data_IF_275173895716
#
_entry.id   IF_275173895716
#
_cell.length_a   1.000
_cell.length_b   1.000
_cell.length_c   1.000
_cell.angle_alpha   90.00
_cell.angle_beta   90.00
_cell.angle_gamma   90.00
#
_symmetry.space_group_name_H-M   'P 1'
#
loop_
_entity.id
_entity.type
_entity.pdbx_description
1 polymer ?
#
# COMPACT_ATOMS: atom_id res chain seq x y z
N UNK A 1 -5.14 35.18 35.67
CA UNK A 1 -3.90 34.85 34.90
C UNK A 1 -4.09 34.83 33.80
N UNK A 2 -2.75 35.59 32.85
CA UNK A 2 -2.85 35.63 31.37
C UNK A 2 -2.13 34.25 31.14
N UNK A 3 -2.73 33.30 30.02
CA UNK A 3 -2.56 32.13 29.38
C UNK A 3 -0.79 32.19 29.07
N UNK A 4 0.07 33.58 28.93
CA UNK A 4 1.48 33.75 28.93
C UNK A 4 2.64 33.48 30.28
N UNK A 5 1.66 33.70 31.38
CA UNK A 5 2.53 33.51 33.04
C UNK A 5 2.42 32.07 32.45
N UNK A 6 1.18 31.47 32.44
CA UNK A 6 1.29 30.03 32.90
C UNK A 6 2.03 29.24 31.88
N UNK A 7 2.30 29.59 30.66
CA UNK A 7 3.25 28.61 29.85
C UNK A 7 4.58 28.86 30.66
N UNK A 8 4.93 30.31 30.82
CA UNK A 8 6.09 30.40 31.46
C UNK A 8 6.67 29.33 32.70
N UNK A 9 5.82 29.25 33.39
CA UNK A 9 5.16 28.55 34.92
C UNK A 9 5.80 26.99 34.59
N UNK A 10 5.07 26.81 33.24
CA UNK A 10 4.90 25.32 32.53
C UNK A 10 6.49 25.01 32.39
N UNK A 11 7.16 25.82 31.67
CA UNK A 11 8.49 25.30 31.34
C UNK A 11 9.49 25.40 32.42
N UNK A 12 9.27 26.05 33.44
CA UNK A 12 10.02 25.95 34.80
C UNK A 12 9.82 24.99 35.63
N UNK A 13 8.76 24.64 35.42
CA UNK A 13 8.35 23.19 36.18
C UNK A 13 9.05 21.95 35.53
N UNK A 14 8.68 22.14 33.96
CA UNK A 14 9.29 20.97 33.30
C UNK A 14 10.93 21.02 33.42
N UNK A 15 11.61 21.97 33.19
CA UNK A 15 13.08 22.12 33.51
C UNK A 15 13.88 21.96 35.01
N UNK A 16 12.51 22.18 35.91
CA UNK A 16 13.17 21.81 37.37
C UNK A 16 13.44 20.35 37.95
N UNK A 17 12.46 19.52 37.40
CA UNK A 17 12.43 18.28 37.55
C UNK A 17 12.44 17.09 36.14
N UNK A 18 13.67 16.73 35.33
CA UNK A 18 13.60 16.99 34.16
C UNK A 18 13.39 15.50 33.68
N UNK A 19 14.13 14.54 35.34
CA UNK A 19 14.05 13.10 34.74
C UNK A 19 12.46 12.52 34.61
N UNK A 20 11.24 13.16 35.83
CA UNK A 20 10.20 12.91 36.17
C UNK A 20 9.47 13.20 34.59
N UNK A 21 9.57 14.60 33.91
CA UNK A 21 9.34 15.06 33.07
C UNK A 21 9.35 14.21 31.74
N UNK A 22 10.62 13.61 31.68
CA UNK A 22 11.25 12.40 30.39
C UNK A 22 10.37 11.52 31.01
N UNK A 23 10.60 10.82 31.78
CA UNK A 23 9.39 9.53 32.26
C UNK A 23 8.55 9.62 31.79
N UNK A 24 7.12 10.71 32.27
CA UNK A 24 5.54 11.06 31.93
C UNK A 24 5.86 11.17 30.32
N UNK A 25 7.00 11.74 29.63
CA UNK A 25 6.38 12.36 28.39
C UNK A 25 6.94 10.76 27.67
N UNK A 26 7.20 9.88 28.23
CA UNK A 26 8.48 8.48 27.06
C UNK A 26 6.85 7.76 27.26
N UNK A 27 5.66 7.70 27.67
CA UNK A 27 4.41 7.10 27.48
C UNK A 27 3.76 7.59 25.99
N UNK A 28 3.44 9.06 25.87
CA UNK A 28 3.07 9.83 24.79
C UNK A 28 4.19 10.01 23.64
N UNK A 29 5.67 10.18 23.58
CA UNK A 29 6.11 9.85 23.08
C UNK A 29 6.22 8.63 22.01
N UNK A 30 6.02 7.24 22.31
CA UNK A 30 5.88 5.87 22.10
C UNK A 30 4.79 5.70 21.56
N UNK A 31 3.51 5.92 22.13
CA UNK A 31 2.31 6.14 21.57
C UNK A 31 2.26 6.91 20.27
N UNK A 32 2.60 8.06 20.30
CA UNK A 32 2.70 8.69 19.20
C UNK A 32 3.37 8.52 17.88
N UNK A 33 4.66 8.03 18.56
CA UNK A 33 5.48 7.38 17.42
C UNK A 33 5.14 6.37 16.48
N UNK A 34 4.52 5.75 17.65
CA UNK A 34 3.84 4.35 16.98
C UNK A 34 3.04 4.42 16.34
N UNK A 35 1.86 5.15 16.50
CA UNK A 35 0.51 5.48 15.47
C UNK A 35 1.18 5.92 14.25
N UNK A 36 2.28 7.01 14.28
CA UNK A 36 2.58 8.07 12.97
C UNK A 36 3.34 6.56 12.27
N UNK A 37 4.32 5.75 12.72
CA UNK A 37 4.87 4.79 11.89
C UNK A 37 4.35 4.03 11.05
N UNK A 38 3.16 3.14 12.32
CA UNK A 38 2.06 2.37 11.63
C UNK A 38 1.12 2.90 10.56
N UNK A 39 0.66 3.79 10.77
CA UNK A 39 -0.31 4.87 10.01
C UNK A 39 0.62 4.52 8.41
N UNK A 40 1.39 5.28 8.37
CA UNK A 40 2.26 5.63 7.69
C UNK A 40 3.14 4.66 6.50
N UNK A 41 3.09 3.35 7.18
CA UNK A 41 3.56 1.69 6.65
C UNK A 41 2.52 1.40 5.94
N UNK A 42 1.42 1.50 6.52
CA UNK A 42 0.11 0.95 5.81
C UNK A 42 -0.32 1.48 5.02
N UNK A 43 -0.19 2.90 4.87
CA UNK A 43 -0.77 3.95 3.77
C UNK A 43 0.37 3.74 2.40
N UNK A 44 1.85 3.71 3.16
CA UNK A 44 2.45 3.88 2.06
C UNK A 44 2.40 2.39 1.16
N UNK A 45 2.42 1.14 1.80
CA UNK A 45 2.09 -0.03 1.26
C UNK A 45 0.99 -0.37 0.54
N UNK A 46 -0.37 0.31 0.96
CA UNK A 46 -1.36 0.56 0.11
C UNK A 46 -0.91 1.76 -1.30
N UNK A 47 -0.54 2.38 -1.32
CA UNK A 47 -0.16 3.50 -2.44
C UNK A 47 0.49 2.21 -3.43
N UNK A 48 2.00 1.72 -2.87
CA UNK A 48 2.86 0.96 -3.96
C UNK A 48 1.40 0.03 -4.38
N UNK A 49 1.21 -0.61 -3.76
CA UNK A 49 0.00 -1.96 -3.99
C UNK A 49 -0.98 -1.11 -5.01
N UNK A 50 -1.18 0.26 -4.78
CA UNK A 50 -1.91 0.46 -5.88
C UNK A 50 -1.77 1.26 -7.85
N UNK A 51 -0.33 1.60 -7.29
CA UNK A 51 0.66 1.66 -8.52
C UNK A 51 1.32 0.59 -8.95
N UNK A 52 1.28 -0.52 -8.51
CA UNK A 52 2.09 -2.01 -9.07
C UNK A 52 0.44 -2.28 -9.90
N UNK A 53 -1.01 -2.26 -9.54
CA UNK A 53 -1.76 -2.25 -10.67
C UNK A 53 -2.35 -1.59 -11.22
N UNK A 54 -1.72 -0.29 -11.18
CA UNK A 54 -2.19 0.84 -12.23
C UNK A 54 -0.87 0.54 -13.32
N UNK A 55 -0.03 -0.23 -12.67
CA UNK A 55 0.79 -0.83 -14.08
C UNK A 55 0.53 -1.72 -14.81
N UNK A 56 -0.08 -2.64 -14.20
CA UNK A 56 -0.58 -4.25 -14.64
C UNK A 56 -1.49 -3.63 -15.56
N UNK A 57 -2.39 -2.33 -15.39
CA UNK A 57 -3.42 -2.13 -16.15
C UNK A 57 -5.00 -2.40 -16.14
N UNK A 58 -5.51 -1.78 -15.31
CA UNK A 58 -6.59 -0.90 -14.49
C UNK A 58 -8.30 -2.04 -15.74
N UNK A 59 -8.98 -2.39 -15.32
CA UNK A 59 -10.16 -2.49 -15.83
C UNK A 59 -10.16 -4.41 -16.45
N UNK A 60 -8.78 -4.74 -16.00
CA UNK A 60 -8.86 -6.98 -16.65
C UNK A 60 -10.10 -7.10 -15.97
N UNK A 61 -10.04 -7.94 -16.19
CA UNK A 61 -11.18 -9.05 -16.32
C UNK A 61 -10.34 -10.40 -16.28
N UNK A 62 -9.85 -11.82 -15.58
CA UNK A 62 -9.54 -12.50 -15.74
C UNK A 62 -10.72 -13.75 -15.84
N UNK A 63 -10.84 -14.73 -16.75
CA UNK A 63 -11.53 -15.67 -16.79
C UNK A 63 -10.84 -16.70 -16.91
N UNK A 64 -11.19 -17.89 -16.00
CA UNK A 64 -10.78 -19.03 -15.68
C UNK A 64 -12.10 -20.36 -16.23
N UNK A 65 -11.68 -21.33 -16.67
CA UNK A 65 -12.33 -22.22 -17.35
C UNK A 65 -11.73 -23.42 -16.85
N UNK A 66 -12.53 -24.12 -15.77
CA UNK A 66 -12.07 -25.11 -15.37
C UNK A 66 -13.10 -26.38 -15.50
N UNK A 67 -11.99 -27.82 -15.96
CA UNK A 67 -12.75 -29.08 -16.89
C UNK A 67 -12.29 -28.73 -18.07
N UNK A 68 -13.41 -29.91 -18.81
CA UNK A 68 -13.20 -30.41 -20.22
C UNK A 68 -13.52 -29.31 -21.16
N UNK A 69 -12.29 -28.78 -21.99
CA UNK A 69 -12.49 -27.97 -22.77
C UNK A 69 -13.96 -28.53 -23.66
N UNK A 70 -14.79 -27.73 -24.46
CA UNK A 70 -15.48 -28.09 -25.33
C UNK A 70 -15.26 -27.07 -26.61
N UNK A 71 -15.23 -28.41 -27.62
CA UNK A 71 -14.08 -28.24 -28.73
C UNK A 71 -14.79 -26.54 -29.48
N UNK A 72 -14.13 -25.24 -29.98
CA UNK A 72 -14.91 -24.19 -30.30
C UNK A 72 -15.22 -23.02 -29.21
N UNK A 73 -15.12 -23.35 -27.59
CA UNK A 73 -15.45 -22.29 -26.77
C UNK A 73 -14.38 -21.07 -26.80
N UNK A 74 -13.18 -21.13 -27.24
CA UNK A 74 -12.55 -20.28 -27.44
C UNK A 74 -12.41 -19.18 -28.22
N UNK A 75 -12.94 -19.66 -29.73
CA UNK A 75 -13.54 -18.99 -31.14
C UNK A 75 -14.89 -18.41 -30.65
N UNK A 76 -15.78 -19.04 -30.00
CA UNK A 76 -16.99 -18.38 -29.34
C UNK A 76 -16.99 -16.75 -28.36
N UNK A 77 -16.21 -17.27 -27.85
CA UNK A 77 -15.80 -16.83 -26.55
C UNK A 77 -15.52 -14.97 -27.19
N UNK A 78 -14.91 -15.35 -27.93
CA UNK A 78 -13.57 -14.43 -28.87
C UNK A 78 -15.00 -13.52 -29.33
N UNK A 79 -15.77 -14.25 -30.10
CA UNK A 79 -16.74 -13.47 -31.22
C UNK A 79 -17.87 -12.84 -30.00
N UNK A 80 -18.36 -12.98 -29.35
CA UNK A 80 -19.18 -13.16 -28.10
C UNK A 80 -18.33 -11.20 -27.65
N UNK A 81 -17.15 -11.44 -27.13
CA UNK A 81 -16.31 -9.99 -27.18
C UNK A 81 -16.74 -9.30 -28.05
N UNK A 82 -16.10 -9.62 -29.48
CA UNK A 82 -16.30 -9.02 -30.32
C UNK A 82 -17.38 -8.46 -30.62
N UNK A 83 -18.66 -8.80 -30.13
CA UNK A 83 -20.04 -8.36 -30.55
C UNK A 83 -20.09 -7.13 -29.14
N UNK A 84 -19.55 -7.26 -28.14
CA UNK A 84 -19.71 -5.99 -27.33
C UNK A 84 -18.63 -5.14 -26.97
N UNK A 85 -18.35 -4.25 -28.29
CA UNK A 85 -17.15 -3.46 -28.23
C UNK A 85 -17.87 -2.42 -27.35
N UNK A 86 -19.00 -2.34 -26.92
CA UNK A 86 -19.44 -1.21 -26.06
C UNK A 86 -18.77 -1.13 -24.34
N UNK A 87 -18.45 -2.49 -24.27
CA UNK A 87 -18.05 -2.55 -22.77
C UNK A 87 -16.96 -3.24 -23.04
N UNK A 88 -16.54 -4.28 -23.84
CA UNK A 88 -14.93 -4.78 -23.56
C UNK A 88 -14.07 -4.26 -25.20
N UNK A 89 -12.86 -3.80 -24.78
CA UNK A 89 -11.92 -3.01 -25.58
C UNK A 89 -11.17 -4.60 -26.22
N UNK A 90 -10.64 -5.48 -25.50
CA UNK A 90 -10.27 -6.83 -26.22
C UNK A 90 -10.54 -8.38 -24.98
N UNK A 91 -9.61 -9.28 -25.92
CA UNK A 91 -9.49 -10.61 -25.13
C UNK A 91 -8.21 -11.06 -25.32
N UNK A 92 -7.90 -11.91 -24.84
CA UNK A 92 -6.32 -12.19 -24.98
C UNK A 92 -6.13 -13.48 -24.58
N UNK A 93 -4.99 -14.67 -24.84
CA UNK A 93 -5.11 -15.79 -24.19
C UNK A 93 -4.39 -15.21 -22.94
N UNK A 94 -4.65 -15.73 -21.52
CA UNK A 94 -3.36 -15.70 -20.17
C UNK A 94 -2.72 -16.99 -19.84
N UNK A 95 -2.00 -17.47 -20.74
CA UNK A 95 -1.30 -18.60 -20.77
C UNK A 95 0.54 -18.56 -20.76
N UNK A 96 1.23 -18.32 -19.63
CA UNK A 96 2.02 -18.97 -19.26
C UNK A 96 2.67 -20.30 -19.66
N UNK A 97 3.67 -20.64 -20.81
CA UNK A 97 4.20 -21.22 -21.45
C UNK A 97 5.52 -22.26 -20.70
N UNK A 98 6.20 -20.74 -19.76
CA UNK A 98 7.70 -20.80 -18.88
C UNK A 98 8.89 -21.81 -19.71
N UNK A 99 8.91 -20.92 -21.50
CA UNK A 99 9.63 -21.99 -21.32
C UNK A 99 11.04 -20.71 -21.86
N UNK A 100 12.24 -21.72 -21.73
CA UNK A 100 13.57 -20.94 -21.98
C UNK A 100 13.89 -20.05 -23.39
N UNK A 101 14.27 -19.16 -23.38
CA UNK A 101 14.41 -17.79 -24.26
C UNK A 101 16.17 -18.25 -24.84
N UNK A 102 16.73 -18.69 -25.81
CA UNK A 102 18.14 -18.06 -25.98
C UNK A 102 18.58 -17.86 -27.20
N UNK A 103 19.51 -17.04 -27.27
CA UNK A 103 20.23 -16.08 -28.38
C UNK A 103 21.78 -16.37 -28.55
N UNK A 104 22.13 -16.70 -29.17
CA UNK A 104 23.44 -17.20 -29.75
C UNK A 104 23.45 -17.73 -28.21
N UNK A 105 25.04 -17.64 -27.60
CA UNK A 105 25.44 -17.90 -26.08
C UNK A 105 24.50 -17.90 -24.68
N UNK A 106 23.61 -16.55 -25.54
CA UNK A 106 23.00 -16.25 -24.05
C UNK A 106 21.52 -17.16 -24.02
N UNK A 107 21.79 -17.39 -22.87
CA UNK A 107 19.92 -18.47 -22.06
C UNK A 107 19.39 -17.88 -21.04
N UNK A 108 18.00 -17.86 -20.78
CA UNK A 108 17.33 -17.46 -19.93
C UNK A 108 17.42 -18.19 -18.90
N UNK A 109 17.83 -19.32 -18.96
CA UNK A 109 18.12 -20.36 -17.68
C UNK A 109 18.76 -19.90 -16.86
N UNK A 110 20.07 -18.96 -17.37
CA UNK A 110 20.97 -18.48 -16.27
C UNK A 110 20.72 -17.12 -15.49
N UNK A 111 19.31 -16.46 -15.69
CA UNK A 111 18.72 -15.48 -15.46
C UNK A 111 18.72 -15.15 -13.82
N UNK A 112 19.21 -14.93 -13.00
CA UNK A 112 18.71 -15.02 -11.23
C UNK A 112 17.71 -14.45 -10.74
N UNK A 113 16.96 -13.74 -11.61
CA UNK A 113 15.99 -13.34 -11.31
C UNK A 113 14.57 -14.48 -11.97
N UNK A 114 15.28 -15.67 -12.26
CA UNK A 114 14.00 -16.68 -12.76
C UNK A 114 14.05 -16.63 -14.44
N UNK A 115 13.44 -17.56 -15.39
CA UNK A 115 13.68 -17.20 -16.59
C UNK A 115 12.46 -16.39 -16.97
N UNK A 116 12.39 -15.84 -18.49
CA UNK A 116 10.90 -15.16 -18.63
C UNK A 116 10.06 -15.83 -18.73
N UNK A 117 8.41 -15.23 -18.36
CA UNK A 117 7.20 -15.95 -18.72
C UNK A 117 7.12 -15.66 -20.45
N UNK A 118 6.84 -16.57 -20.91
CA UNK A 118 6.35 -17.12 -22.56
C UNK A 118 5.06 -16.97 -22.57
N UNK A 119 4.36 -15.76 -22.75
CA UNK A 119 2.68 -15.98 -22.53
C UNK A 119 2.32 -16.15 -24.83
N UNK A 120 1.04 -17.07 -24.16
CA UNK A 120 0.44 -16.68 -25.85
C UNK A 120 -0.54 -15.88 -25.99
N UNK A 121 -0.24 -14.76 -26.71
CA UNK A 121 -0.81 -13.85 -27.34
C UNK A 121 -1.81 -13.87 -28.74
N UNK A 122 -2.78 -12.69 -28.71
CA UNK A 122 -3.26 -12.42 -30.01
C UNK A 122 -3.34 -11.22 -30.14
N UNK A 123 -4.02 -9.98 -31.41
CA UNK A 123 -3.49 -8.86 -31.45
C UNK A 123 -4.11 -8.35 -30.47
N UNK A 124 -4.77 -8.42 -29.43
CA UNK A 124 -5.42 -7.39 -28.08
C UNK A 124 -4.31 -7.88 -27.16
N UNK A 125 -3.63 -8.43 -27.36
CA UNK A 125 -2.52 -8.74 -25.93
C UNK A 125 -2.15 -7.85 -25.34
N UNK A 126 -1.21 -6.72 -25.94
CA UNK A 126 -0.97 -5.54 -25.60
C UNK A 126 -1.69 -4.50 -25.24
N UNK A 127 -2.92 -4.96 -25.92
CA UNK A 127 -4.19 -3.70 -24.99
C UNK A 127 -4.37 -4.36 -24.00
N UNK A 128 -4.89 -5.40 -23.65
CA UNK A 128 -5.32 -6.32 -22.71
C UNK A 128 -4.38 -6.20 -21.22
N UNK A 129 -3.06 -6.24 -21.35
CA UNK A 129 -2.06 -6.18 -20.55
C UNK A 129 -1.25 -4.55 -20.69
N UNK A 130 -1.96 -3.57 -21.22
CA UNK A 130 -1.63 -2.23 -21.06
C UNK A 130 -0.04 -2.27 -21.88
N UNK A 131 0.15 -2.74 -22.63
CA UNK A 131 1.54 -3.04 -23.24
C UNK A 131 1.82 -1.76 -24.17
N UNK A 132 2.49 -0.89 -24.60
CA UNK A 132 3.13 -0.14 -25.24
C UNK A 132 4.53 -1.02 -26.10
N UNK A 133 4.35 -0.61 -27.42
CA UNK A 133 5.47 -1.41 -28.74
C UNK A 133 6.28 -0.01 -28.48
N UNK A 134 7.73 -0.42 -27.92
CA UNK A 134 8.64 0.75 -28.43
C UNK A 134 10.10 0.56 -29.15
N UNK A 135 9.68 -0.58 -30.00
CA UNK A 135 10.86 -1.04 -31.70
C UNK A 135 9.84 -2.29 -31.90
N UNK A 136 9.76 -2.23 -33.67
CA UNK A 136 9.30 -3.02 -34.52
C UNK A 136 7.93 -2.89 -33.85
N UNK A 137 6.80 -3.70 -34.35
CA UNK A 137 5.30 -3.89 -34.50
C UNK A 137 4.92 -5.22 -33.58
N UNK A 138 3.90 -5.15 -33.15
CA UNK A 138 3.14 -6.42 -31.81
C UNK A 138 2.63 -7.55 -33.11
N UNK A 139 1.66 -8.17 -32.08
CA UNK A 139 1.68 -9.05 -33.38
C UNK A 139 0.10 -8.85 -34.15
N UNK A 140 0.23 -9.10 -35.06
CA UNK A 140 -1.05 -9.17 -36.15
C UNK A 140 -2.29 -10.31 -35.99
N UNK A 141 -3.18 -10.41 -36.95
CA UNK A 141 -3.98 -11.49 -37.23
C UNK A 141 -2.97 -12.36 -38.27
N UNK A 142 -2.54 -11.60 -39.57
CA UNK A 142 -1.86 -12.52 -39.76
C UNK A 142 -1.17 -13.72 -39.15
N UNK A 143 -0.13 -13.08 -38.07
CA UNK A 143 0.86 -13.84 -37.54
C UNK A 143 0.34 -15.35 -36.87
N UNK A 144 -0.83 -14.96 -36.35
CA UNK A 144 -1.92 -16.36 -35.55
C UNK A 144 -2.61 -16.96 -36.81
N UNK A 145 -2.72 -16.40 -37.93
CA UNK A 145 -3.66 -16.98 -39.02
C UNK A 145 -2.77 -17.99 -39.95
N UNK A 146 -1.77 -17.47 -39.88
CA UNK A 146 -0.13 -18.42 -40.62
C UNK A 146 0.41 -19.05 -40.02
N UNK A 147 0.33 -19.20 -38.70
CA UNK A 147 1.17 -19.41 -37.69
C UNK A 147 2.55 -19.16 -37.93
N UNK A 148 2.93 -18.16 -38.17
CA UNK A 148 4.14 -17.37 -37.79
C UNK A 148 4.82 -17.78 -36.63
N UNK A 149 6.25 -17.79 -37.03
CA UNK A 149 6.93 -18.25 -35.43
C UNK A 149 7.76 -16.79 -35.74
N UNK A 150 7.02 -15.64 -34.89
CA UNK A 150 7.36 -14.70 -34.08
C UNK A 150 7.16 -14.37 -32.68
N UNK A 151 7.86 -13.30 -32.29
CA UNK A 151 7.94 -13.16 -30.79
C UNK A 151 7.97 -11.56 -31.05
N UNK A 152 7.50 -10.95 -29.93
CA UNK A 152 7.89 -9.42 -29.09
C UNK A 152 8.66 -9.87 -27.67
N UNK A 153 9.44 -9.00 -27.58
CA UNK A 153 10.04 -9.14 -26.08
C UNK A 153 9.94 -8.80 -25.09
N UNK A 154 9.86 -8.74 -23.92
CA UNK A 154 9.79 -7.37 -22.89
C UNK A 154 10.89 -7.10 -22.76
N UNK A 155 10.88 -5.42 -22.57
CA UNK A 155 12.07 -4.61 -22.43
C UNK A 155 13.45 -5.26 -21.72
N UNK A 156 13.19 -6.26 -20.53
CA UNK A 156 13.75 -6.57 -19.78
C UNK A 156 15.01 -7.90 -20.77
N UNK A 157 13.80 -8.76 -20.81
CA UNK A 157 14.14 -9.94 -21.80
C UNK A 157 15.14 -9.73 -23.05
N UNK A 158 14.74 -8.64 -23.54
CA UNK A 158 15.55 -7.82 -24.75
C UNK A 158 16.78 -7.29 -24.22
N UNK A 159 17.04 -7.08 -23.13
CA UNK A 159 17.99 -6.07 -22.36
C UNK A 159 19.15 -7.29 -22.32
N UNK A 160 18.44 -8.43 -21.31
CA UNK A 160 19.70 -9.33 -21.09
C UNK A 160 20.01 -10.31 -22.27
N UNK A 161 19.26 -10.53 -23.06
CA UNK A 161 19.82 -11.56 -24.57
C UNK A 161 20.59 -10.59 -25.45
N UNK A 162 20.43 -9.73 -25.90
CA UNK A 162 20.86 -8.79 -27.02
C UNK A 162 22.15 -7.55 -26.67
N UNK A 163 22.02 -7.20 -25.18
CA UNK A 163 22.53 -6.06 -24.52
C UNK A 163 22.20 -4.77 -25.47
N UNK A 164 23.35 -4.50 -26.07
CA UNK A 164 23.04 -3.15 -26.92
C UNK A 164 22.64 -3.40 -28.16
N UNK A 165 22.83 -4.36 -28.49
CA UNK A 165 22.04 -5.32 -30.29
C UNK A 165 20.39 -5.08 -30.46
N UNK A 166 20.05 -4.19 -31.74
CA UNK A 166 18.65 -4.32 -31.56
C UNK A 166 17.98 -5.22 -31.87
N UNK A 167 17.47 -6.14 -31.17
CA UNK A 167 16.56 -7.47 -31.00
C UNK A 167 15.87 -7.78 -32.59
N UNK A 168 15.09 -6.72 -33.09
CA UNK A 168 14.43 -6.63 -33.86
C UNK A 168 14.72 -7.45 -35.23
N UNK A 169 14.18 -8.25 -36.32
CA UNK A 169 14.50 -8.74 -36.89
C UNK A 169 15.74 -9.96 -37.08
N UNK A 170 16.07 -10.60 -35.45
CA UNK A 170 16.89 -11.16 -35.27
C UNK A 170 16.33 -12.44 -34.76
N UNK A 171 16.81 -14.16 -34.57
CA UNK A 171 16.03 -15.34 -34.83
C UNK A 171 16.51 -15.53 -32.99
N UNK A 172 15.81 -15.80 -32.42
CA UNK A 172 15.82 -16.30 -30.82
C UNK A 172 14.99 -17.80 -30.95
N UNK A 173 15.19 -18.72 -29.66
CA UNK A 173 14.99 -19.76 -29.71
C UNK A 173 14.20 -20.12 -28.38
N UNK A 174 12.95 -20.48 -28.44
CA UNK A 174 12.08 -20.44 -27.70
C UNK A 174 11.71 -22.02 -27.02
N UNK A 175 12.15 -22.64 -25.98
CA UNK A 175 12.00 -24.20 -26.59
C UNK A 175 12.38 -24.78 -26.99
N UNK A 176 13.48 -24.37 -28.12
CA UNK A 176 14.88 -24.95 -28.78
C UNK A 176 13.78 -24.94 -30.32
N UNK A 177 12.93 -23.95 -30.38
CA UNK A 177 12.58 -23.83 -31.79
C UNK A 177 12.68 -22.09 -32.25
N UNK A 178 12.73 -21.88 -33.50
CA UNK A 178 13.37 -20.70 -33.90
C UNK A 178 12.31 -20.11 -33.95
N UNK A 179 12.30 -18.58 -33.60
CA UNK A 179 11.76 -17.16 -33.48
C UNK A 179 11.71 -15.75 -34.25
N UNK A 180 11.56 -15.48 -35.33
CA UNK A 180 11.87 -14.09 -35.31
C UNK A 180 11.30 -13.19 -34.61
N UNK A 181 12.04 -12.18 -33.99
CA UNK A 181 11.72 -10.81 -32.83
C UNK A 181 11.33 -9.97 -34.33
N UNK A 182 9.95 -9.42 -33.21
CA UNK A 182 9.38 -8.58 -34.34
C UNK A 182 8.76 -7.56 -34.06
N UNK A 183 9.19 -7.52 -32.70
CA UNK A 183 8.82 -6.43 -31.77
C UNK A 183 9.88 -6.61 -30.35
N UNK A 184 9.79 -5.31 -29.34
CA UNK A 184 10.32 -4.93 -28.13
C UNK A 184 9.17 -4.54 -27.37
N UNK A 185 8.53 -4.49 -26.56
CA UNK A 185 7.62 -3.61 -25.39
C UNK A 185 8.45 -3.10 -24.83
N UNK A 186 7.87 -0.98 -24.59
CA UNK A 186 8.68 -0.25 -23.58
C UNK A 186 8.98 -1.06 -22.13
N UNK A 187 9.70 -0.44 -21.78
CA UNK A 187 9.88 -1.02 -20.24
C UNK A 187 8.81 -0.32 -19.62
N UNK A 188 8.21 -1.29 -18.70
CA UNK A 188 6.84 -0.63 -17.98
C UNK A 188 6.94 -0.81 -16.22
N UNK A 189 7.90 -1.81 -15.93
CA UNK A 189 8.64 -1.78 -14.77
C UNK A 189 9.92 -1.96 -14.43
N UNK A 190 11.09 -1.03 -14.70
CA UNK A 190 12.41 -0.94 -14.93
C UNK A 190 13.50 -1.26 -13.92
N UNK A 191 12.29 -1.43 -12.63
CA UNK A 191 13.33 -0.99 -11.32
C UNK A 191 12.74 -2.11 -10.20
N UNK A 192 11.93 -2.99 -10.66
CA UNK A 192 11.62 -4.14 -10.03
C UNK A 192 12.48 -5.58 -10.71
N UNK A 193 12.72 -6.00 -9.76
CA UNK A 193 13.84 -7.36 -9.11
C UNK A 193 12.70 -8.33 -10.73
N UNK A 194 11.90 -8.47 -10.14
CA UNK A 194 10.65 -9.52 -10.57
C UNK A 194 9.91 -8.76 -11.59
N UNK A 195 10.60 -8.03 -12.17
CA UNK A 195 9.78 -7.21 -13.64
C UNK A 195 8.84 -7.29 -14.42
N UNK A 196 8.00 -7.30 -14.67
CA UNK A 196 6.71 -7.38 -15.48
C UNK A 196 7.65 -7.32 -17.21
N UNK A 197 8.84 -6.68 -17.06
CA UNK A 197 9.08 -6.82 -18.22
C UNK A 197 10.14 -7.79 -19.11
N UNK A 198 10.20 -8.98 -18.04
CA UNK A 198 10.87 -10.40 -17.99
C UNK A 198 9.91 -11.33 -18.87
N UNK A 199 9.36 -10.93 -20.17
CA UNK A 199 8.42 -11.29 -20.76
C UNK A 199 8.84 -11.61 -22.66
N UNK A 200 8.21 -12.84 -23.20
CA UNK A 200 7.98 -12.88 -24.39
C UNK A 200 6.31 -13.51 -24.66
N UNK A 201 6.26 -12.59 -25.85
CA UNK A 201 4.87 -12.93 -26.28
C UNK A 201 4.86 -13.70 -27.67
N UNK A 202 4.37 -14.61 -28.02
CA UNK A 202 4.10 -15.70 -29.07
C UNK A 202 2.79 -15.60 -29.62
N UNK A 203 1.99 -15.59 -30.84
CA UNK A 203 0.91 -16.21 -31.42
C UNK A 203 0.57 -17.35 -30.74
N UNK A 204 -0.80 -17.37 -30.80
CA UNK A 204 -1.49 -18.44 -29.52
C UNK A 204 -1.84 -19.76 -30.58
N UNK A 205 -1.69 -19.56 -31.94
CA UNK A 205 -1.06 -20.67 -33.10
C UNK A 205 0.60 -21.05 -32.47
N UNK A 206 1.57 -20.57 -32.06
CA UNK A 206 2.68 -20.98 -32.05
C UNK A 206 2.70 -22.48 -30.51
N UNK A 207 1.32 -23.08 -29.56
CA UNK A 207 1.56 -24.13 -29.23
C UNK A 207 1.69 -25.39 -29.87
N UNK A 208 0.97 -25.26 -31.44
CA UNK A 208 1.64 -26.35 -32.04
C UNK A 208 2.92 -26.46 -32.96
N UNK A 209 3.88 -25.34 -32.99
CA UNK A 209 5.36 -24.98 -33.31
C UNK A 209 5.95 -25.83 -32.10
N UNK A 210 5.86 -25.36 -30.58
CA UNK A 210 6.38 -25.87 -29.30
C UNK A 210 5.44 -26.96 -29.09
N UNK A 211 5.03 -27.81 -29.60
CA UNK A 211 4.42 -29.27 -29.01
C UNK A 211 3.81 -28.74 -27.35
N UNK A 212 3.42 -27.94 -27.47
CA UNK A 212 2.80 -27.69 -25.85
C UNK A 212 1.48 -28.33 -26.20
N UNK A 213 1.03 -29.26 -24.66
CA UNK A 213 -0.09 -29.67 -24.60
C UNK A 213 -0.94 -28.76 -23.69
N UNK A 214 -0.51 -28.18 -23.35
CA UNK A 214 -1.05 -26.43 -22.66
C UNK A 214 -2.55 -26.51 -23.16
N UNK A 215 -3.55 -26.45 -22.52
CA UNK A 215 -4.81 -25.93 -22.94
C UNK A 215 -5.20 -24.34 -22.75
N UNK A 216 -5.52 -23.66 -23.82
CA UNK A 216 -6.03 -22.01 -23.65
C UNK A 216 -7.55 -22.08 -22.35
N UNK A 217 -7.27 -22.43 -21.01
CA UNK A 217 -7.90 -22.20 -19.91
C UNK A 217 -8.27 -21.01 -19.28
N UNK A 218 -7.28 -19.90 -19.52
CA UNK A 218 -7.86 -18.71 -18.99
C UNK A 218 -7.56 -17.57 -20.00
N UNK A 219 -8.41 -16.44 -19.75
CA UNK A 219 -7.93 -15.72 -20.90
C UNK A 219 -8.13 -14.05 -19.96
N UNK A 220 -7.65 -13.03 -20.43
CA UNK A 220 -7.72 -11.50 -19.73
C UNK A 220 -8.12 -11.32 -20.73
N UNK A 221 -9.15 -10.34 -20.12
CA UNK A 221 -10.29 -9.63 -20.92
C UNK A 221 -10.30 -8.24 -19.97
N UNK A 222 -10.26 -7.11 -21.39
CA UNK A 222 -9.81 -5.63 -20.94
C UNK A 222 -11.45 -4.80 -21.50
N UNK A 223 -11.94 -4.61 -19.83
CA UNK A 223 -13.05 -3.60 -20.14
C UNK A 223 -12.83 -2.43 -20.55
N UNK A 224 -13.78 -1.31 -21.07
CA UNK A 224 -13.68 -0.05 -21.89
C UNK A 224 -13.25 0.85 -21.04
N UNK A 225 -13.39 0.82 -19.42
CA UNK A 225 -13.57 1.67 -18.44
C UNK A 225 -13.98 0.85 -17.04
N UNK A 226 -13.42 1.37 -15.91
CA UNK A 226 -13.99 0.56 -14.86
C UNK A 226 -15.14 0.50 -14.07
N UNK A 227 -16.29 1.21 -15.00
CA UNK A 227 -17.88 1.09 -14.43
C UNK A 227 -17.99 0.23 -15.30
N UNK A 228 -17.45 -0.13 -16.87
CA UNK A 228 -17.64 -1.70 -17.42
C UNK A 228 -17.21 -3.12 -16.96
N UNK A 229 -16.53 -2.84 -15.94
CA UNK A 229 -15.99 -3.92 -15.59
C UNK A 229 -16.87 -5.05 -14.46
N UNK A 230 -17.66 -4.28 -13.80
CA UNK A 230 -18.65 -4.93 -13.10
C UNK A 230 -20.28 -5.75 -13.86
N UNK A 231 -19.98 -4.65 -14.98
CA UNK A 231 -20.90 -5.27 -16.21
C UNK A 231 -20.41 -6.30 -16.87
N UNK A 232 -18.85 -6.26 -17.34
CA UNK A 232 -18.20 -7.42 -18.25
C UNK A 232 -18.53 -8.87 -17.24
N UNK A 233 -17.67 -8.81 -15.99
CA UNK A 233 -17.91 -9.81 -15.20
C UNK A 233 -19.58 -10.44 -15.35
N UNK A 234 -20.44 -9.70 -14.76
CA UNK A 234 -21.28 -10.22 -14.97
C UNK A 234 -22.29 -10.95 -16.15
N UNK A 235 -21.94 -10.40 -17.37
CA UNK A 235 -22.29 -10.80 -19.08
C UNK A 235 -21.32 -12.03 -19.25
N UNK A 236 -19.97 -12.21 -18.92
CA UNK A 236 -18.90 -13.37 -19.51
C UNK A 236 -19.93 -14.18 -18.27
N UNK A 237 -19.82 -14.09 -17.36
CA UNK A 237 -20.01 -15.17 -16.23
C UNK A 237 -21.11 -15.91 -16.79
N UNK A 238 -22.33 -15.03 -16.96
CA UNK A 238 -23.50 -15.30 -17.61
C UNK A 238 -23.59 -16.23 -18.34
N UNK A 239 -22.73 -15.46 -19.24
CA UNK A 239 -22.35 -16.43 -20.91
C UNK A 239 -21.61 -17.80 -20.73
N UNK A 240 -20.21 -17.90 -19.66
CA UNK A 240 -20.06 -18.66 -19.70
C UNK A 240 -20.37 -19.86 -18.58
N UNK A 241 -21.46 -19.42 -17.58
CA UNK A 241 -22.54 -20.82 -16.79
C UNK A 241 -23.65 -21.28 -17.89
N UNK A 242 -23.75 -20.56 -18.56
CA UNK A 242 -24.18 -21.00 -20.08
C UNK A 242 -23.86 -22.54 -20.61
N UNK A 243 -22.59 -21.93 -21.12
CA UNK A 243 -22.00 -23.00 -22.27
C UNK A 243 -20.89 -23.89 -21.17
N UNK A 244 -20.18 -24.02 -19.70
CA UNK A 244 -19.73 -24.91 -19.36
C UNK A 244 -20.17 -24.98 -18.20
N UNK A 245 -21.31 -24.58 -17.50
CA UNK A 245 -21.42 -25.02 -16.42
C UNK A 245 -21.15 -23.82 -15.37
N UNK A 246 -22.30 -23.35 -13.92
CA UNK A 246 -21.48 -22.65 -13.05
C UNK A 246 -20.54 -23.02 -12.12
N UNK A 247 -20.22 -24.08 -12.07
CA UNK A 247 -19.11 -24.69 -11.11
C UNK A 247 -17.53 -24.45 -11.95
N UNK A 248 -17.83 -24.58 -13.32
CA UNK A 248 -16.94 -24.66 -14.17
C UNK A 248 -16.16 -23.37 -14.71
N UNK A 249 -16.58 -22.32 -14.53
CA UNK A 249 -15.77 -21.13 -14.60
C UNK A 249 -15.77 -20.20 -13.13
N UNK A 250 -14.83 -19.38 -13.91
CA UNK A 250 -14.52 -18.31 -12.34
C UNK A 250 -14.64 -16.93 -13.41
N UNK A 251 -15.19 -15.60 -13.20
CA UNK A 251 -14.50 -14.39 -13.81
C UNK A 251 -14.35 -13.51 -12.98
N UNK A 252 -13.57 -12.96 -12.61
CA UNK A 252 -12.86 -12.26 -11.34
C UNK A 252 -12.48 -10.90 -12.10
N UNK A 253 -12.23 -9.95 -11.32
CA UNK A 253 -11.36 -8.62 -11.78
C UNK A 253 -10.73 -8.08 -10.79
N UNK A 254 -8.94 -8.02 -11.44
CA UNK A 254 -8.05 -7.29 -9.97
C UNK A 254 -8.88 -6.56 -8.99
N UNK A 255 -9.54 -5.54 -9.72
CA UNK A 255 -9.99 -5.03 -9.09
C UNK A 255 -11.06 -4.86 -7.89
N UNK A 256 -11.48 -6.03 -8.49
CA UNK A 256 -12.35 -6.77 -6.51
C UNK A 256 -11.24 -7.17 -5.23
N UNK A 257 -9.89 -7.65 -5.78
CA UNK A 257 -8.44 -8.15 -4.77
C UNK A 257 -8.33 -6.56 -4.42
N UNK A 258 -8.02 -5.54 -5.55
CA UNK A 258 -7.71 -3.98 -4.79
C UNK A 258 -8.93 -3.38 -3.94
N UNK A 259 -10.06 -4.15 -4.16
CA UNK A 259 -11.12 -3.68 -2.88
C UNK A 259 -11.12 -4.53 -1.53
N UNK A 260 -10.76 -5.37 -1.73
CA UNK A 260 -10.79 -6.36 -0.48
C UNK A 260 -9.82 -6.22 -0.04
N UNK A 261 -8.12 -5.91 -0.64
CA UNK A 261 -7.07 -5.05 0.09
C UNK A 261 -6.76 -4.33 1.02
N UNK A 262 -8.01 -2.70 0.56
CA UNK A 262 -8.53 -1.89 0.97
C UNK A 262 -8.88 -1.92 2.00
N UNK A 263 -10.01 -2.89 2.26
CA UNK A 263 -11.21 -3.39 3.61
C UNK A 263 -9.96 -3.87 4.60
N UNK A 264 -9.34 -4.71 4.07
CA UNK A 264 -8.23 -5.47 5.09
C UNK A 264 -7.18 -4.89 5.54
N UNK A 265 -6.48 -3.35 4.48
CA UNK A 265 -6.28 -2.64 5.48
C UNK A 265 -6.49 -1.71 6.05
N UNK A 266 -7.87 -1.28 5.97
CA UNK A 266 -8.53 -0.64 6.66
C UNK A 266 -9.04 -1.24 8.46
N UNK A 267 -9.04 -2.67 7.93
CA UNK A 267 -9.16 -3.32 9.55
C UNK A 267 -8.05 -3.36 10.29
N UNK A 268 -6.53 -3.86 9.48
CA UNK A 268 -5.95 -3.85 10.24
C UNK A 268 -5.29 -2.06 10.90
N UNK A 269 -5.58 -0.75 10.09
CA UNK A 269 -5.38 0.31 10.66
C UNK A 269 -6.06 0.65 12.07
N UNK A 270 -7.34 0.00 12.12
CA UNK A 270 -8.47 0.02 13.20
C UNK A 270 -7.80 -0.17 14.29
N UNK A 271 -7.52 -2.09 14.31
CA UNK A 271 -6.68 -2.57 15.25
C UNK A 271 -5.75 -1.87 15.96
N UNK A 272 -4.68 -1.67 14.91
CA UNK A 272 -3.40 -0.82 15.34
C UNK A 272 -3.49 0.35 16.15
N UNK A 273 -4.52 1.11 15.37
CA UNK A 273 -4.81 2.74 15.74
C UNK A 273 -5.59 2.47 17.32
N UNK A 274 -6.08 1.16 17.62
CA UNK A 274 -6.84 0.48 18.83
C UNK A 274 -5.58 0.09 20.36
N UNK A 275 -4.56 -0.31 19.58
CA UNK A 275 -3.73 -0.99 20.29
C UNK A 275 -2.71 0.33 20.83
N UNK A 276 -2.52 1.30 19.70
CA UNK A 276 -2.27 3.00 19.88
C UNK A 276 -2.69 4.00 21.09
N UNK A 277 -3.98 3.73 20.74
CA UNK A 277 -4.89 4.49 21.57
C UNK A 277 -4.85 3.73 22.98
N UNK A 278 -4.72 2.36 23.41
CA UNK A 278 -4.58 1.82 24.42
C UNK A 278 -3.37 2.08 25.28
N UNK A 279 -2.07 2.23 24.53
CA UNK A 279 -0.91 2.86 24.81
C UNK A 279 -0.74 3.99 25.30
N UNK A 280 -1.70 5.09 24.87
CA UNK A 280 -1.56 6.92 24.28
C UNK A 280 -2.44 6.24 26.16
N UNK A 281 -3.36 5.67 26.15
CA UNK A 281 -4.29 5.80 27.62
C UNK A 281 -3.47 5.66 28.82
N UNK A 282 -2.59 4.51 28.55
CA UNK A 282 -1.43 4.33 30.09
C UNK A 282 -0.35 5.50 29.74
N UNK A 283 0.05 5.92 29.33
CA UNK A 283 0.57 7.15 29.29
C UNK A 283 -0.11 8.26 29.68
N UNK A 284 -1.52 8.39 29.69
CA UNK A 284 -2.26 9.17 30.26
C UNK A 284 -2.13 9.08 31.71
N UNK A 285 -2.59 7.90 31.71
CA UNK A 285 -2.58 7.64 33.24
C UNK A 285 -1.82 7.70 33.99
N UNK A 286 -0.18 7.72 33.63
CA UNK A 286 1.23 8.16 33.73
C UNK A 286 1.02 9.39 33.84
N UNK A 287 0.87 10.33 33.47
CA UNK A 287 0.69 11.89 33.40
C UNK A 287 -0.28 12.04 34.65
N UNK A 288 -1.38 11.62 35.05
CA UNK A 288 -2.42 11.62 35.90
C UNK A 288 -1.59 11.84 36.96
N UNK A 289 -1.28 10.53 37.24
CA UNK A 289 -0.61 9.93 38.87
C UNK A 289 0.60 10.76 39.13
N UNK A 290 1.44 10.71 38.03
CA UNK A 290 2.56 12.16 38.33
C UNK A 290 2.06 13.67 38.51
N UNK A 291 0.85 14.03 37.66
CA UNK A 291 0.42 15.40 38.37
C UNK A 291 0.06 15.40 39.81
N UNK A 292 -1.05 14.64 40.31
CA UNK A 292 -1.21 13.82 41.66
C UNK A 292 0.12 14.19 42.70
N UNK A 293 0.92 13.67 42.51
CA UNK A 293 2.50 13.39 43.03
C UNK A 293 2.79 15.45 43.25
N UNK A 294 2.47 15.87 41.99
CA UNK A 294 3.32 17.20 41.92
C UNK A 294 2.26 17.98 42.71
N UNK A 295 0.98 17.84 42.56
CA UNK A 295 0.25 18.93 43.46
C UNK A 295 0.23 18.48 44.69
N UNK A 296 -0.02 17.10 45.53
CA UNK A 296 0.91 16.89 46.68
C UNK A 296 2.17 17.52 47.33
N UNK A 297 3.25 17.81 46.03
CA UNK A 297 4.75 18.51 46.72
C UNK A 297 4.35 19.81 46.69
N UNK A 298 3.35 20.25 46.06
CA UNK A 298 3.17 21.87 45.97
C UNK A 298 2.05 22.48 46.92
N UNK A 299 1.37 21.47 47.83
CA UNK A 299 0.27 22.28 48.82
C UNK A 299 0.52 23.42 49.11
N UNK A 300 1.50 23.76 49.73
CA UNK A 300 1.85 24.54 50.62
C UNK A 300 2.09 25.98 49.28
N UNK A 301 2.13 25.73 48.31
CA UNK A 301 2.25 26.74 47.67
C UNK A 301 0.96 26.98 47.10
N UNK A 302 0.40 26.67 46.93
CA UNK A 302 -1.35 26.36 46.14
C UNK A 302 -1.52 27.24 47.08
N UNK A 303 -1.38 26.81 48.88
CA UNK A 303 -2.31 27.11 49.60
C UNK A 303 -2.38 29.15 49.70
N UNK A 304 -0.77 29.37 50.04
CA UNK A 304 -0.18 30.67 49.98
C UNK A 304 -0.76 31.40 48.92
N UNK A 305 -0.57 31.03 47.64
CA UNK A 305 -1.81 31.73 46.47
C UNK A 305 -3.13 32.04 46.80
N UNK A 306 -3.64 30.71 46.86
CA UNK A 306 -5.23 30.92 47.92
C UNK A 306 -4.86 31.88 48.61
N UNK A 307 -4.37 31.96 49.77
CA UNK A 307 -4.47 32.79 51.22
C UNK A 307 -4.46 34.15 50.56
N UNK A 308 -3.76 34.61 49.39
CA UNK A 308 -3.70 35.96 49.31
C UNK A 308 -4.54 36.20 47.69
N UNK A 309 -5.55 35.67 48.06
CA UNK A 309 -6.76 35.90 47.27
C UNK A 309 -6.86 35.02 45.83
N UNK A 310 -5.82 34.06 44.88
CA UNK A 310 -6.01 33.59 44.07
C UNK A 310 -7.36 33.27 43.18
N UNK A 311 -8.13 33.53 42.13
CA UNK A 311 -9.34 32.82 41.88
C UNK A 311 -9.12 31.20 41.45
N UNK A 312 -9.80 29.96 42.10
CA UNK A 312 -9.98 28.64 41.69
C UNK A 312 -9.33 28.65 40.45
N UNK A 313 -10.25 29.07 39.18
CA UNK A 313 -9.98 28.96 37.86
C UNK A 313 -8.78 29.01 37.13
N UNK A 314 -8.13 30.13 38.20
CA UNK A 314 -6.43 30.60 37.76
C UNK A 314 -5.47 29.11 38.20
N UNK A 315 -5.76 28.30 39.60
CA UNK A 315 -5.25 27.59 40.03
C UNK A 315 -5.51 26.35 38.84
N UNK A 316 -6.33 25.86 38.43
CA UNK A 316 -6.91 25.45 37.78
C UNK A 316 -6.69 25.34 36.42
N UNK A 317 -6.80 26.50 35.75
CA UNK A 317 -5.69 26.98 34.30
C UNK A 317 -4.80 26.89 34.25
N UNK A 318 -3.77 27.05 35.10
CA UNK A 318 -2.36 26.71 35.36
C UNK A 318 -1.65 24.92 35.48
N UNK A 319 -2.82 24.00 36.05
CA UNK A 319 -2.59 22.62 36.36
C UNK A 319 -2.81 21.91 34.62
N UNK A 320 -3.72 22.61 33.86
CA UNK A 320 -4.00 22.01 32.56
C UNK A 320 -3.29 22.65 31.48
N UNK A 321 -3.18 23.54 31.37
CA UNK A 321 -1.41 24.84 30.61
C UNK A 321 -0.47 23.13 30.69
N UNK A 322 0.56 22.99 31.80
CA UNK A 322 0.86 22.66 32.22
C UNK A 322 1.35 20.75 31.90
N UNK A 323 -0.22 20.02 31.96
CA UNK A 323 -0.06 19.20 31.62
C UNK A 323 0.02 19.24 29.96
N UNK A 324 -0.90 19.74 29.69
CA UNK A 324 -1.20 20.08 27.92
C UNK A 324 0.26 20.47 27.34
N UNK A 325 1.16 21.19 27.75
CA UNK A 325 2.54 21.34 27.56
C UNK A 325 3.18 20.18 27.62
N UNK A 326 3.09 19.35 28.80
CA UNK A 326 4.16 18.10 28.80
C UNK A 326 3.40 17.21 27.86
N UNK A 327 2.19 17.11 27.45
CA UNK A 327 1.69 16.24 26.26
C UNK A 327 2.11 16.75 25.16
N UNK A 328 2.28 17.93 24.54
CA UNK A 328 2.60 18.76 23.34
C UNK A 328 3.59 18.66 22.99
N UNK A 329 4.68 19.02 24.33
CA UNK A 329 6.02 18.44 24.17
C UNK A 329 6.21 16.77 23.96
N UNK A 330 5.73 16.01 24.36
CA UNK A 330 5.81 14.42 23.86
C UNK A 330 5.45 14.33 22.96
N UNK A 331 3.92 14.90 22.10
CA UNK A 331 3.38 15.07 20.73
C UNK A 331 4.49 15.33 20.03
N UNK A 332 5.37 16.26 19.97
CA UNK A 332 6.56 16.99 18.95
C UNK A 332 7.19 15.53 19.10
N UNK A 333 7.73 15.35 19.89
CA UNK A 333 9.10 14.44 20.49
C UNK A 333 8.95 13.04 19.77
N UNK A 334 7.37 12.85 19.79
CA UNK A 334 6.79 11.59 19.19
C UNK A 334 6.66 11.63 17.56
N UNK A 335 6.37 12.49 17.19
CA UNK A 335 6.28 12.97 16.14
C UNK A 335 8.18 12.80 15.00
N UNK A 336 8.64 13.45 16.09
CA UNK A 336 10.12 13.10 15.44
C UNK A 336 10.52 12.04 15.39
N UNK A 337 10.41 11.28 16.34
CA UNK A 337 10.83 9.94 16.68
C UNK A 337 10.10 8.81 15.48
N UNK A 338 8.52 9.26 15.19
CA UNK A 338 7.91 8.81 14.12
C UNK A 338 8.18 9.28 12.75
N UNK A 339 8.72 9.95 12.67
CA UNK A 339 9.35 10.57 11.52
C UNK A 339 10.37 9.93 10.76
N UNK A 340 11.67 9.93 11.71
CA UNK A 340 12.70 8.61 11.43
C UNK A 340 12.41 7.32 11.44
N UNK A 341 11.38 6.96 12.52
CA UNK A 341 11.04 5.66 12.10
C UNK A 341 10.45 5.50 11.11
N UNK A 342 9.79 5.87 10.34
CA UNK A 342 9.05 5.86 9.23
C UNK A 342 9.80 5.68 8.10
N UNK A 343 10.54 6.63 8.19
CA UNK A 343 11.95 6.55 7.01
C UNK A 343 12.93 5.58 7.11
N UNK A 344 12.82 5.12 8.34
CA UNK A 344 13.50 3.50 8.64
C UNK A 344 13.03 2.64 8.39
N UNK A 345 12.18 2.11 8.67
CA UNK A 345 10.71 1.11 8.28
C UNK A 345 10.26 1.26 7.03
N UNK A 346 10.43 2.56 6.13
CA UNK A 346 9.84 2.62 4.81
C UNK A 346 10.99 2.25 3.97
N UNK A 347 12.37 2.21 4.32
CA UNK A 347 13.67 1.64 3.68
C UNK A 347 13.75 0.18 3.71
N UNK A 348 13.62 -0.09 5.09
CA UNK A 348 14.01 -1.55 5.76
C UNK A 348 12.71 -2.32 5.16
N UNK A 349 11.44 -1.86 4.79
CA UNK A 349 10.49 -2.72 4.73
C UNK A 349 10.24 -3.08 3.07
N UNK A 350 9.77 -1.77 2.69
CA UNK A 350 9.04 -1.01 1.58
C UNK A 350 10.30 -0.89 0.25
N UNK A 351 11.58 -0.78 0.59
CA UNK A 351 13.01 -0.51 -0.46
C UNK A 351 12.48 0.80 -0.63
N UNK A 352 11.70 1.49 -0.41
CA UNK A 352 11.49 3.36 -0.81
C UNK A 352 11.66 4.05 0.42
N UNK A 353 11.38 5.47 0.38
CA UNK A 353 11.96 6.71 0.98
C UNK A 353 10.34 6.69 1.71
N UNK A 354 9.79 6.60 2.58
CA UNK A 354 8.41 7.27 3.12
C UNK A 354 7.90 8.34 4.05
N UNK A 355 7.64 9.03 3.70
CA UNK A 355 7.05 10.09 4.52
C UNK A 355 5.54 10.14 5.28
N UNK A 356 5.80 10.83 6.73
CA UNK A 356 4.40 10.56 7.00
C UNK A 356 3.79 11.61 6.82
N UNK A 357 2.34 11.77 6.80
CA UNK A 357 1.22 12.66 6.14
C UNK A 357 1.60 13.70 7.05
N UNK A 358 1.45 14.83 6.63
CA UNK A 358 1.52 16.26 7.52
C UNK A 358 0.04 16.13 8.29
N UNK A 359 -0.67 15.86 7.69
CA UNK A 359 -2.96 15.52 8.88
C UNK A 359 -2.21 14.53 9.44
N UNK A 360 -2.08 13.28 8.90
CA UNK A 360 -1.71 12.18 10.33
C UNK A 360 -1.27 12.99 11.82
N UNK A 361 0.16 13.47 11.09
CA UNK A 361 0.93 14.24 12.22
C UNK A 361 0.55 15.37 13.07
N UNK A 362 -0.61 16.59 12.81
CA UNK A 362 -0.79 17.28 13.07
C UNK A 362 -1.92 16.74 14.24
N UNK A 363 -3.20 15.73 13.13
CA UNK A 363 -3.96 15.19 13.99
C UNK A 363 -3.43 14.50 15.46
N UNK A 364 -2.22 13.67 15.35
CA UNK A 364 -1.47 13.18 16.28
C UNK A 364 -1.21 13.57 17.48
N UNK A 365 -0.61 15.01 17.13
CA UNK A 365 -0.10 16.19 18.16
C UNK A 365 -1.28 17.21 18.51
N UNK A 366 -2.66 16.98 18.03
CA UNK A 366 -3.67 17.37 18.84
C UNK A 366 -4.37 16.62 19.99
N UNK A 367 -4.47 15.28 19.07
CA UNK A 367 -4.53 14.49 19.98
C UNK A 367 -3.92 13.84 21.26
N UNK A 368 -2.56 13.98 21.27
CA UNK A 368 -1.86 14.65 22.31
C UNK A 368 -2.04 15.65 23.19
N UNK A 369 -2.17 16.59 23.26
CA UNK A 369 -2.72 17.97 23.75
C UNK A 369 -4.32 17.10 23.95
N UNK A 370 -5.25 17.03 23.72
CA UNK A 370 -6.20 16.79 24.49
C UNK A 370 -5.84 15.29 25.11
N UNK A 371 -6.03 14.80 25.14
CA UNK A 371 -5.31 13.46 26.03
C UNK A 371 -4.83 14.47 27.30
N UNK A 372 -3.77 15.17 26.90
CA UNK A 372 -3.13 16.11 28.14
C UNK A 372 -3.91 17.15 29.29
N UNK A 373 -4.88 17.71 28.48
CA UNK A 373 -6.22 18.20 29.10
C UNK A 373 -6.87 17.28 29.77
N UNK A 374 -7.42 15.89 29.36
CA UNK A 374 -8.18 14.88 29.47
C UNK A 374 -8.02 14.43 30.99
N UNK A 375 -6.69 14.47 30.77
CA UNK A 375 -5.44 13.23 32.27
C UNK A 375 -5.14 14.30 33.00
N UNK A 376 -5.02 15.64 32.44
CA UNK A 376 -4.80 16.64 33.76
C UNK A 376 -5.84 17.24 34.24
N UNK A 377 -7.25 17.24 33.67
CA UNK A 377 -8.32 17.79 34.58
C UNK A 377 -8.25 17.10 35.79
N UNK A 378 -8.46 15.62 36.31
CA UNK A 378 -8.72 15.57 37.57
C UNK A 378 -7.39 16.12 38.59
N UNK A 379 -6.18 15.93 38.32
CA UNK A 379 -5.24 16.85 39.46
C UNK A 379 -5.62 18.42 39.71
N UNK A 380 -5.47 18.48 38.70
CA UNK A 380 -6.22 20.66 38.69
C UNK A 380 -7.32 20.79 39.03
N UNK A 381 -8.75 19.42 39.27
CA UNK A 381 -9.66 19.87 39.88
C UNK A 381 -9.07 20.18 41.48
N UNK A 382 -8.56 18.74 41.70
CA UNK A 382 -8.17 18.39 43.34
C UNK A 382 -7.01 19.48 43.73
N UNK A 383 -6.51 19.79 43.11
CA UNK A 383 -5.43 21.30 43.14
C UNK A 383 -6.17 22.62 43.63
N UNK A 384 -7.43 22.82 42.64
CA UNK A 384 -7.73 24.13 43.09
C UNK A 384 -9.06 23.91 43.79
N UNK A 385 -9.22 22.77 44.56
CA UNK A 385 -10.62 22.38 45.93
C UNK A 385 -9.42 22.50 46.77
N UNK A 386 -8.64 22.40 47.32
CA UNK A 386 -7.92 22.72 48.40
C UNK A 386 -8.09 23.85 49.19
N UNK A 387 -8.42 23.80 50.65
CA UNK A 387 -8.54 25.74 51.31
C UNK A 387 -6.97 26.01 52.05
N UNK A 388 -6.96 26.79 51.97
CA UNK A 388 -5.57 27.70 52.22
C UNK A 388 -5.34 26.91 53.73
N UNK A 389 -6.32 26.88 54.98
CA UNK A 389 -5.94 26.27 55.73
C UNK A 389 -5.51 24.95 56.09
N UNK A 390 -6.15 24.23 54.79
CA UNK A 390 -5.55 22.82 55.02
C UNK A 390 -4.64 22.47 54.31
N UNK A 391 -4.39 23.30 53.18
CA UNK A 391 -2.89 23.26 52.35
C UNK A 391 -1.40 23.95 53.15
N UNK A 392 -1.57 24.61 54.38
CA UNK A 392 -0.86 25.19 55.70
C UNK A 392 -0.46 24.68 56.08
N UNK A 393 -1.28 23.60 56.74
CA UNK A 393 -0.98 22.91 58.02
C UNK A 393 -0.57 21.68 57.55
N UNK A 394 0.07 21.35 56.36
CA UNK A 394 0.84 19.68 55.75
C UNK A 394 1.60 20.20 55.93
N UNK A 395 2.71 19.45 56.82
CA UNK A 395 3.64 19.28 57.24
C UNK A 395 4.30 18.89 56.07
#
# INVERSE_FOLDING_TARGET
MKIAQAFKMAIRSITAKKVRAILTMLGIIIGVASVVIMVSVVKGSNQKMMEYFERLGNNKVTVLIHGRDRKGLKETLYEYCGRRKDLIAGITPDVDLSLPISYNSRSTTKMETGGPSVYLGNTDYSVCNNFKIGRGRDLSYLDSKLCRNVVVLGARTASYLFDQVDPVGKEVHIGGQPFLVIGVYMAKDPDSEYSMDNMAVVPEAATRILRSQERITSFTVKAKNRAAVKQAITLLGGYLEGQVGKDNCTVHSDDQFIDDSKRQNDTMSLVLGGIAGISLLVGGIGIMNIMLVTVSERTREIGIRKAIGAPRSSILLQFLVESAMVCGLGGVLGILLGFVGTLVAGKLILKFLLFPDPVLSAGAFLFSVVLGIAFGMYPAIMASGLTPVAALRTD
#
